data_IF_034427756311
#
_entry.id   IF_034427756311
#
_cell.length_a   1.000
_cell.length_b   1.000
_cell.length_c   1.000
_cell.angle_alpha   90.00
_cell.angle_beta   90.00
_cell.angle_gamma   90.00
#
_symmetry.space_group_name_H-M   'P 1'
#
loop_
_entity.id
_entity.type
_entity.pdbx_description
1 polymer ?
#
# COMPACT_ATOMS: atom_id res chain seq x y z
N UNK A 1 10.83 29.48 -2.41
CA UNK A 1 11.61 29.25 -3.89
C UNK A 1 11.75 30.28 -5.07
N UNK A 2 10.34 31.06 -5.54
CA UNK A 2 9.93 31.84 -6.08
C UNK A 2 11.14 33.32 -6.35
N UNK A 3 11.47 33.62 -5.01
CA UNK A 3 12.46 34.71 -4.68
C UNK A 3 13.72 34.50 -5.47
N UNK A 4 14.00 33.50 -5.44
CA UNK A 4 15.29 33.08 -6.39
C UNK A 4 15.56 32.42 -7.45
N UNK A 5 14.72 32.02 -7.87
CA UNK A 5 14.10 31.54 -9.18
C UNK A 5 12.76 31.89 -9.74
N UNK A 6 12.49 33.46 -10.18
CA UNK A 6 11.54 33.44 -10.90
C UNK A 6 10.81 32.58 -11.84
N UNK A 7 9.50 32.57 -11.83
CA UNK A 7 8.81 31.84 -13.02
C UNK A 7 8.54 32.38 -14.43
N UNK A 8 9.44 32.38 -15.13
CA UNK A 8 9.01 32.63 -16.88
C UNK A 8 7.69 33.32 -16.95
N UNK A 9 7.68 34.25 -18.09
CA UNK A 9 5.97 34.34 -18.44
C UNK A 9 5.46 32.98 -19.04
N UNK A 10 4.12 32.93 -18.94
CA UNK A 10 3.25 31.74 -19.33
C UNK A 10 3.47 30.53 -18.12
N UNK A 11 4.38 30.22 -17.34
CA UNK A 11 4.38 30.10 -16.29
C UNK A 11 3.63 29.68 -15.15
N UNK A 12 2.88 28.94 -14.44
CA UNK A 12 2.31 29.22 -12.95
C UNK A 12 2.67 28.41 -12.16
N UNK A 13 2.56 28.62 -10.39
CA UNK A 13 2.64 27.91 -9.18
C UNK A 13 1.26 27.06 -9.36
N UNK A 14 0.61 25.84 -9.13
CA UNK A 14 0.14 25.48 -8.99
C UNK A 14 -0.06 24.43 -7.42
N UNK A 15 -0.91 24.22 -6.64
CA UNK A 15 -1.00 23.37 -5.52
C UNK A 15 -1.23 22.11 -5.05
N UNK A 16 -0.94 20.89 -5.41
CA UNK A 16 -1.64 19.65 -5.52
C UNK A 16 -1.67 19.13 -3.67
N UNK A 17 -2.89 19.16 -3.51
CA UNK A 17 -3.41 18.49 -2.19
C UNK A 17 -2.96 16.98 -1.79
N UNK A 18 -3.21 16.56 -3.13
CA UNK A 18 -2.60 14.78 -2.86
C UNK A 18 -1.03 14.55 -2.32
N UNK A 19 -0.54 15.73 -2.44
CA UNK A 19 1.36 15.44 -2.01
C UNK A 19 1.47 16.46 -1.40
N UNK A 20 0.75 17.43 -0.95
CA UNK A 20 0.71 18.89 0.06
C UNK A 20 2.41 19.69 -0.63
N UNK A 21 2.38 19.74 -2.05
CA UNK A 21 3.48 20.07 -3.06
C UNK A 21 2.78 21.12 -3.50
N UNK A 22 3.55 22.23 -4.28
CA UNK A 22 3.64 23.06 -5.53
C UNK A 22 4.37 22.38 -6.82
N UNK A 23 3.55 21.95 -7.82
CA UNK A 23 4.33 21.92 -8.99
C UNK A 23 4.16 23.11 -9.80
N UNK A 24 4.71 23.23 -11.16
CA UNK A 24 4.69 24.21 -11.99
C UNK A 24 3.84 24.05 -13.33
N UNK A 25 3.38 24.47 -14.44
CA UNK A 25 3.26 23.99 -15.61
C UNK A 25 3.07 25.18 -16.25
N UNK A 26 3.35 25.43 -17.66
CA UNK A 26 3.57 25.92 -18.44
C UNK A 26 1.91 25.98 -18.89
N UNK A 27 1.28 27.54 -19.34
CA UNK A 27 -0.10 27.40 -20.39
C UNK A 27 0.45 27.48 -21.28
N UNK A 28 1.47 27.32 -22.36
CA UNK A 28 1.39 27.68 -23.36
C UNK A 28 1.02 26.56 -24.02
N UNK A 29 2.62 25.15 -23.24
CA UNK A 29 3.31 24.32 -24.00
C UNK A 29 2.71 23.36 -23.29
N UNK A 30 2.11 23.24 -22.16
CA UNK A 30 1.21 22.04 -21.35
C UNK A 30 2.54 21.28 -20.83
N UNK A 31 3.74 21.92 -20.69
CA UNK A 31 4.81 21.15 -19.73
C UNK A 31 4.70 22.01 -18.60
N UNK A 32 5.21 20.71 -17.89
CA UNK A 32 4.73 20.30 -16.20
C UNK A 32 6.75 20.18 -15.63
N UNK A 33 6.45 20.91 -14.56
CA UNK A 33 7.71 20.86 -13.70
C UNK A 33 7.32 20.50 -12.05
N UNK A 34 8.22 19.71 -11.62
CA UNK A 34 8.08 20.01 -10.00
C UNK A 34 8.96 20.72 -9.09
N UNK A 35 10.11 21.74 -10.10
CA UNK A 35 10.66 22.67 -9.34
C UNK A 35 10.71 24.01 -10.46
N UNK A 36 10.61 24.93 -10.33
CA UNK A 36 10.40 26.16 -11.18
C UNK A 36 11.20 25.97 -12.21
N UNK A 37 10.92 26.33 -13.58
CA UNK A 37 11.72 25.75 -14.11
C UNK A 37 12.78 26.46 -14.82
N UNK A 38 13.25 27.75 -14.02
CA UNK A 38 14.82 28.44 -14.02
C UNK A 38 15.72 27.73 -12.57
N UNK A 39 15.18 26.97 -11.93
CA UNK A 39 15.81 25.96 -10.80
C UNK A 39 17.32 25.21 -12.00
N UNK A 40 18.17 25.09 -11.30
CA UNK A 40 19.26 23.68 -12.10
C UNK A 40 19.30 22.79 -12.18
N UNK A 41 18.01 21.87 -11.25
CA UNK A 41 17.78 20.88 -11.04
C UNK A 41 16.36 20.57 -11.40
N UNK A 42 15.81 21.46 -12.36
CA UNK A 42 13.89 21.11 -13.04
C UNK A 42 14.25 20.15 -14.18
N UNK A 43 13.39 19.32 -14.26
CA UNK A 43 13.24 18.70 -15.14
C UNK A 43 11.63 18.74 -15.87
N UNK A 44 11.89 18.97 -16.97
CA UNK A 44 10.36 19.94 -18.08
C UNK A 44 10.34 18.48 -18.51
N UNK A 45 8.81 18.00 -18.00
CA UNK A 45 8.23 16.99 -19.23
C UNK A 45 7.26 17.31 -19.52
N UNK A 46 6.50 16.46 -20.53
CA UNK A 46 5.40 16.91 -21.10
C UNK A 46 3.90 16.66 -19.79
N UNK A 47 2.99 17.22 -20.33
CA UNK A 47 2.06 16.98 -19.32
C UNK A 47 1.11 15.31 -19.13
N UNK A 48 0.90 14.55 -18.25
CA UNK A 48 0.48 13.39 -17.97
C UNK A 48 -0.91 12.85 -18.82
N UNK A 49 -1.55 14.16 -19.14
CA UNK A 49 -2.45 13.69 -19.71
C UNK A 49 -2.27 13.21 -21.07
N UNK A 50 -0.83 13.85 -21.93
CA UNK A 50 -0.63 13.61 -23.31
C UNK A 50 -0.09 12.31 -23.32
N UNK A 51 1.26 11.82 -22.37
CA UNK A 51 1.70 10.80 -22.19
C UNK A 51 0.77 9.81 -21.94
N UNK A 52 -0.41 10.00 -21.47
CA UNK A 52 -1.52 8.57 -21.46
C UNK A 52 -2.36 8.86 -22.38
N UNK A 53 -2.58 9.46 -23.28
CA UNK A 53 -2.75 9.80 -24.85
C UNK A 53 -2.00 9.10 -25.58
N UNK A 54 -0.51 9.16 -25.36
CA UNK A 54 0.20 8.81 -26.74
C UNK A 54 0.46 7.34 -25.95
N UNK A 55 0.00 6.86 -24.95
CA UNK A 55 0.29 5.47 -24.40
C UNK A 55 -1.30 4.52 -25.15
N UNK A 56 -2.10 5.43 -24.82
CA UNK A 56 -3.37 4.51 -25.24
C UNK A 56 -3.06 4.36 -26.58
N UNK A 57 -2.94 5.22 -27.73
CA UNK A 57 -2.69 4.93 -29.09
C UNK A 57 -1.44 3.86 -29.47
N UNK A 58 -0.62 4.08 -29.12
CA UNK A 58 0.69 2.96 -29.47
C UNK A 58 0.43 1.74 -28.97
N UNK A 59 -0.43 1.94 -27.82
CA UNK A 59 -1.17 0.41 -27.47
C UNK A 59 -2.23 -0.59 -28.32
N UNK A 60 -2.28 0.45 -29.78
CA UNK A 60 -3.29 -0.19 -31.19
C UNK A 60 -4.45 -0.98 -30.35
N UNK A 61 -5.43 0.80 -31.15
CA UNK A 61 -6.28 0.21 -31.20
C UNK A 61 -7.05 -1.70 -31.45
N UNK A 62 -7.22 -1.94 -30.13
CA UNK A 62 -8.20 -3.28 -30.10
C UNK A 62 -9.64 -2.66 -29.66
N UNK A 63 -10.51 -2.27 -30.83
CA UNK A 63 -11.71 -1.78 -30.13
C UNK A 63 -12.33 -0.88 -29.83
N UNK A 64 -12.27 0.37 -29.93
CA UNK A 64 -13.27 1.47 -29.61
C UNK A 64 -14.00 2.18 -30.59
N UNK A 65 -14.33 1.70 -31.30
CA UNK A 65 -15.39 1.89 -32.19
C UNK A 65 -16.55 2.57 -31.46
N UNK A 66 -16.44 4.10 -31.57
CA UNK A 66 -17.55 4.90 -31.63
C UNK A 66 -18.87 4.43 -31.30
N UNK A 67 -19.03 4.27 -29.89
CA UNK A 67 -20.30 4.36 -29.37
C UNK A 67 -20.74 5.39 -28.15
N UNK A 68 -20.97 6.59 -29.23
CA UNK A 68 -21.82 7.60 -27.98
C UNK A 68 -23.02 6.72 -27.42
N UNK A 69 -22.94 5.96 -25.85
CA UNK A 69 -24.20 5.73 -25.50
C UNK A 69 -24.07 6.84 -24.16
N UNK A 70 -24.30 7.58 -23.80
CA UNK A 70 -24.79 8.50 -22.83
C UNK A 70 -25.76 7.82 -21.89
N UNK A 71 -24.60 6.86 -21.24
CA UNK A 71 -24.82 6.01 -19.68
C UNK A 71 -25.11 7.10 -18.57
N UNK A 72 -26.55 7.65 -18.50
CA UNK A 72 -27.11 8.59 -17.33
C UNK A 72 -26.17 7.52 -15.68
N UNK A 73 -25.27 8.50 -15.01
CA UNK A 73 -25.11 8.31 -13.66
C UNK A 73 -26.70 7.29 -12.75
N UNK A 74 -26.40 5.93 -12.06
CA UNK A 74 -27.57 5.41 -11.25
C UNK A 74 -26.14 5.26 -10.62
N UNK A 75 -26.13 5.79 -9.24
CA UNK A 75 -26.04 4.94 -7.60
C UNK A 75 -26.89 4.40 -7.23
N UNK A 76 -26.63 2.94 -7.68
CA UNK A 76 -27.50 1.97 -6.76
C UNK A 76 -26.68 1.81 -4.77
N UNK A 77 -27.03 3.16 -4.35
CA UNK A 77 -27.32 2.74 -3.10
C UNK A 77 -28.72 2.59 -2.44
N UNK A 78 -28.87 1.14 -1.81
CA UNK A 78 -29.98 0.87 -1.49
C UNK A 78 -29.74 0.52 -0.23
N UNK A 79 -29.67 1.84 0.47
CA UNK A 79 -30.04 1.77 2.20
C UNK A 79 -31.41 2.20 2.16
N UNK A 80 -32.30 1.19 2.32
CA UNK A 80 -34.07 1.05 2.95
C UNK A 80 -33.78 0.67 4.94
N UNK A 81 -33.30 2.00 5.94
CA UNK A 81 -34.04 1.62 6.70
C UNK A 81 -36.12 1.49 6.80
N UNK A 82 -36.65 0.02 7.40
CA UNK A 82 -37.58 0.33 7.58
C UNK A 82 -37.56 -0.69 8.54
N UNK A 83 -37.82 -0.18 9.70
CA UNK A 83 -38.45 -0.64 10.92
C UNK A 83 -39.46 -1.05 11.00
N UNK A 84 -40.22 -2.37 11.71
CA UNK A 84 -40.97 -2.27 12.64
C UNK A 84 -41.15 -3.31 13.84
N UNK A 85 -41.35 -3.03 15.30
CA UNK A 85 -41.34 -3.70 15.99
C UNK A 85 -41.83 -5.31 15.97
N UNK A 86 -42.14 -6.79 16.21
CA UNK A 86 -42.78 -6.96 17.58
C UNK A 86 -42.52 -8.72 18.26
N UNK A 87 -42.29 -8.62 19.33
CA UNK A 87 -42.15 -9.38 20.53
C UNK A 87 -42.97 -10.87 19.86
N UNK A 88 -41.54 -11.82 20.11
CA UNK A 88 -41.98 -12.83 21.36
C UNK A 88 -41.00 -13.81 21.33
N UNK A 89 -40.21 -14.48 22.41
CA UNK A 89 -40.02 -15.89 22.31
C UNK A 89 -39.92 -16.67 22.15
N UNK A 90 -38.28 -17.26 21.71
CA UNK A 90 -38.31 -18.30 23.01
C UNK A 90 -36.69 -19.15 22.68
N UNK A 91 -36.40 -19.21 23.81
CA UNK A 91 -34.93 -19.97 24.11
C UNK A 91 -35.77 -21.53 23.51
N UNK A 92 -35.00 -22.00 22.82
CA UNK A 92 -34.25 -23.72 22.47
C UNK A 92 -33.02 -23.69 21.96
N UNK A 93 -32.49 -24.74 21.60
CA UNK A 93 -31.35 -24.90 21.27
C UNK A 93 -32.17 -25.98 20.22
N UNK A 94 -31.54 -26.12 19.11
CA UNK A 94 -30.94 -27.23 18.28
C UNK A 94 -30.57 -26.65 16.55
N UNK A 95 -29.03 -27.22 16.65
CA UNK A 95 -28.94 -27.87 15.02
C UNK A 95 -28.33 -27.05 14.44
N UNK A 96 -27.18 -26.55 13.71
CA UNK A 96 -27.45 -26.26 12.25
C UNK A 96 -28.23 -26.36 11.01
N UNK A 97 -29.03 -25.33 10.33
CA UNK A 97 -30.16 -25.91 9.43
C UNK A 97 -28.97 -26.22 8.30
N UNK A 98 -29.81 -27.09 7.71
CA UNK A 98 -29.49 -28.06 6.52
C UNK A 98 -29.02 -27.19 5.36
N UNK A 99 -29.65 -25.78 4.90
CA UNK A 99 -29.70 -24.32 4.55
C UNK A 99 -28.69 -23.93 4.49
N UNK A 100 -28.23 -23.73 5.43
CA UNK A 100 -26.69 -23.02 5.33
C UNK A 100 -25.35 -24.14 4.96
N UNK A 101 -25.57 -25.21 5.34
CA UNK A 101 -24.62 -26.11 4.54
C UNK A 101 -25.03 -26.46 2.67
N UNK A 102 -25.66 -26.29 2.55
CA UNK A 102 -25.68 -26.61 1.20
C UNK A 102 -25.75 -25.61 0.30
N UNK A 103 -25.79 -24.65 0.94
CA UNK A 103 -25.02 -22.80 0.52
C UNK A 103 -23.55 -23.03 0.49
N UNK A 104 -23.06 -23.15 1.51
CA UNK A 104 -21.87 -23.19 1.33
C UNK A 104 -21.46 -24.17 0.43
N UNK A 105 -21.73 -25.30 0.32
CA UNK A 105 -21.09 -26.58 -0.59
C UNK A 105 -21.72 -26.09 -2.05
N UNK A 106 -22.48 -25.21 -2.51
CA UNK A 106 -22.80 -25.04 -4.17
C UNK A 106 -21.65 -23.69 -4.37
N UNK A 107 -21.64 -22.89 -2.92
CA UNK A 107 -20.40 -22.08 -3.19
C UNK A 107 -18.91 -22.45 -3.37
N UNK A 108 -19.06 -23.24 -2.55
CA UNK A 108 -17.10 -23.82 -3.12
C UNK A 108 -17.09 -24.88 -4.34
N UNK A 109 -18.53 -25.17 -4.65
CA UNK A 109 -18.66 -25.74 -6.33
C UNK A 109 -18.86 -25.01 -7.15
N UNK A 110 -19.66 -23.68 -7.20
CA UNK A 110 -19.28 -23.11 -8.04
C UNK A 110 -17.51 -22.09 -8.26
N UNK A 111 -17.10 -21.81 -7.19
CA UNK A 111 -15.32 -21.39 -6.91
C UNK A 111 -14.66 -22.79 -7.91
N UNK A 112 -15.17 -23.98 -7.65
CA UNK A 112 -14.44 -24.40 -8.66
C UNK A 112 -14.46 -24.47 -9.70
N UNK A 113 -16.01 -24.77 -10.59
CA UNK A 113 -15.97 -24.60 -11.39
C UNK A 113 -15.79 -23.17 -12.51
N UNK A 114 -15.62 -22.03 -11.74
CA UNK A 114 -15.18 -20.78 -12.35
C UNK A 114 -13.43 -20.94 -12.18
N UNK A 115 -12.85 -21.58 -11.51
CA UNK A 115 -11.56 -22.16 -11.51
C UNK A 115 -11.12 -23.16 -12.75
N UNK A 116 -12.20 -23.54 -13.25
CA UNK A 116 -11.95 -24.93 -13.75
C UNK A 116 -12.34 -24.08 -15.62
N UNK A 117 -13.11 -23.30 -15.58
CA UNK A 117 -13.89 -22.69 -17.21
C UNK A 117 -13.75 -21.42 -17.53
N UNK A 118 -12.55 -20.72 -16.78
CA UNK A 118 -12.15 -19.07 -16.47
C UNK A 118 -10.81 -18.79 -17.24
N UNK A 119 -10.27 -20.67 -17.78
CA UNK A 119 -9.28 -20.11 -17.95
C UNK A 119 -8.74 -19.79 -19.94
N UNK A 120 -8.18 -18.31 -19.76
CA UNK A 120 -7.92 -17.73 -20.93
C UNK A 120 -7.28 -18.77 -21.60
N UNK A 121 -7.50 -19.19 -22.52
CA UNK A 121 -6.78 -20.28 -23.89
C UNK A 121 -5.32 -19.63 -24.28
N UNK A 122 -4.99 -18.39 -23.76
CA UNK A 122 -3.91 -17.81 -23.58
C UNK A 122 -3.03 -17.72 -22.49
N UNK A 123 -3.53 -17.88 -21.48
CA UNK A 123 -2.95 -18.11 -20.08
C UNK A 123 -1.82 -19.24 -19.89
N UNK A 124 -0.60 -19.02 -19.38
CA UNK A 124 0.38 -20.19 -19.44
C UNK A 124 -0.25 -20.97 -18.67
N UNK A 125 -0.87 -20.73 -17.41
CA UNK A 125 -1.62 -21.07 -16.54
C UNK A 125 -2.92 -22.53 -17.17
N UNK A 126 -2.60 -22.19 -18.25
CA UNK A 126 -4.05 -23.18 -19.10
C UNK A 126 -3.42 -24.82 -19.65
N UNK A 127 -1.87 -24.15 -19.86
CA UNK A 127 -1.43 -25.13 -21.52
C UNK A 127 -0.33 -25.49 -20.19
N UNK A 128 0.37 -25.18 -18.93
CA UNK A 128 1.54 -25.76 -18.36
C UNK A 128 0.98 -26.02 -16.91
N UNK A 129 1.94 -27.74 -16.37
CA UNK A 129 1.44 -28.33 -15.09
C UNK A 129 1.90 -27.31 -13.70
N UNK A 130 1.94 -25.92 -14.22
CA UNK A 130 2.00 -24.95 -12.85
C UNK A 130 1.19 -24.92 -11.62
N UNK A 131 1.07 -25.51 -10.70
CA UNK A 131 -0.04 -25.44 -9.39
C UNK A 131 -0.21 -24.00 -9.85
N UNK A 132 -2.08 -24.03 -9.50
CA UNK A 132 -2.76 -22.62 -9.37
C UNK A 132 -2.91 -22.51 -7.94
N UNK A 133 -1.98 -21.78 -7.63
CA UNK A 133 -1.53 -21.08 -6.22
C UNK A 133 -2.22 -20.20 -5.98
N UNK A 134 -2.79 -19.61 -5.03
CA UNK A 134 -3.64 -18.73 -4.41
C UNK A 134 -2.57 -17.47 -4.29
N UNK A 135 -2.78 -16.25 -4.15
CA UNK A 135 -2.05 -15.00 -3.46
C UNK A 135 -1.15 -15.05 -2.35
N UNK A 136 -1.55 -16.08 -1.50
CA UNK A 136 -0.37 -16.50 -0.65
C UNK A 136 0.00 -17.88 -0.31
N UNK A 137 0.07 -18.23 -1.68
CA UNK A 137 0.77 -19.44 -1.46
C UNK A 137 2.07 -19.30 -1.97
N UNK A 138 2.78 -19.76 -1.05
CA UNK A 138 4.27 -19.53 -1.02
C UNK A 138 4.65 -18.14 0.04
N UNK A 139 3.63 -17.45 0.86
CA UNK A 139 4.27 -17.10 1.87
C UNK A 139 4.02 -17.90 3.14
N UNK A 140 5.08 -18.02 3.60
CA UNK A 140 5.47 -17.96 5.05
C UNK A 140 5.11 -16.74 6.32
N UNK A 141 3.52 -17.64 6.83
CA UNK A 141 3.17 -17.35 7.79
C UNK A 141 4.08 -17.09 8.64
N UNK A 142 5.36 -17.66 9.32
CA UNK A 142 5.81 -17.04 10.47
C UNK A 142 6.50 -15.71 10.60
N UNK A 143 5.54 -14.82 10.43
CA UNK A 143 6.08 -13.10 10.95
C UNK A 143 5.71 -13.25 12.71
N UNK A 144 5.94 -13.67 13.33
CA UNK A 144 5.87 -13.33 14.66
C UNK A 144 6.86 -12.62 14.56
N UNK A 145 7.68 -12.73 14.51
CA UNK A 145 9.29 -11.55 14.26
C UNK A 145 9.07 -10.92 13.01
N UNK A 146 8.50 -9.85 13.10
CA UNK A 146 8.37 -8.78 11.79
C UNK A 146 9.74 -8.13 11.49
N UNK A 147 10.16 -9.13 11.06
CA UNK A 147 11.36 -9.34 9.87
C UNK A 147 11.53 -10.32 8.57
N UNK A 148 11.88 -9.45 7.50
CA UNK A 148 11.79 -9.48 6.05
C UNK A 148 12.43 -10.78 5.87
N UNK A 149 11.86 -12.11 5.40
CA UNK A 149 12.32 -13.33 4.90
C UNK A 149 12.86 -13.52 3.74
N UNK A 150 13.63 -12.45 3.13
CA UNK A 150 13.81 -11.90 1.49
C UNK A 150 15.42 -11.94 2.15
N UNK A 151 15.99 -11.38 2.95
CA UNK A 151 17.29 -11.35 3.43
C UNK A 151 18.19 -12.54 3.64
N UNK A 152 18.72 -12.79 2.73
CA UNK A 152 19.82 -13.60 2.56
C UNK A 152 20.90 -13.18 3.20
N UNK A 153 21.27 -12.70 4.24
CA UNK A 153 22.22 -12.28 4.84
C UNK A 153 22.22 -12.17 6.25
N UNK A 154 24.15 -12.00 7.31
CA UNK A 154 23.63 -11.88 7.99
C UNK A 154 22.89 -11.13 9.27
N UNK A 155 22.46 -11.53 10.00
CA UNK A 155 21.83 -10.95 11.25
C UNK A 155 21.70 -9.55 11.61
N UNK A 156 22.93 -9.13 10.98
CA UNK A 156 23.00 -7.83 11.39
C UNK A 156 22.65 -6.63 10.47
N UNK A 157 21.11 -6.61 10.69
CA UNK A 157 20.76 -5.45 10.61
C UNK A 157 20.91 -4.24 11.60
N UNK A 158 21.82 -3.29 11.25
CA UNK A 158 22.36 -2.21 12.15
C UNK A 158 21.01 -1.85 13.22
N UNK A 159 20.71 -2.47 14.44
CA UNK A 159 19.86 -1.50 15.42
C UNK A 159 20.49 -0.10 15.63
N UNK A 160 19.30 0.29 15.52
CA UNK A 160 18.90 1.90 16.38
C UNK A 160 19.69 1.81 17.69
N UNK A 161 20.78 2.75 18.20
CA UNK A 161 21.34 2.76 18.91
C UNK A 161 20.25 2.96 20.40
N UNK A 162 20.80 2.74 21.73
CA UNK A 162 19.89 2.71 22.82
C UNK A 162 19.61 4.38 22.68
N UNK A 163 18.08 4.98 23.42
CA UNK A 163 18.27 6.03 24.12
C UNK A 163 18.81 6.83 24.86
N UNK A 164 19.36 7.85 25.13
CA UNK A 164 20.07 8.38 25.89
C UNK A 164 19.53 7.68 27.43
N UNK A 165 18.45 7.76 27.66
CA UNK A 165 17.56 7.48 29.04
C UNK A 165 18.32 5.75 29.08
N UNK A 166 18.62 4.96 28.34
CA UNK A 166 19.26 3.45 28.69
C UNK A 166 20.26 3.41 28.98
N UNK A 167 21.10 4.61 28.30
CA UNK A 167 22.56 4.40 28.54
C UNK A 167 22.51 4.64 29.93
N UNK A 168 22.19 5.80 30.36
CA UNK A 168 21.76 6.48 31.50
C UNK A 168 21.71 5.63 32.79
N UNK A 169 20.60 4.36 32.48
CA UNK A 169 19.97 3.44 33.61
C UNK A 169 21.23 2.08 33.31
N UNK A 170 22.05 1.79 32.45
CA UNK A 170 22.99 0.64 32.65
C UNK A 170 24.19 1.21 33.40
N UNK A 171 24.55 2.29 32.77
CA UNK A 171 25.58 2.80 33.76
C UNK A 171 25.50 2.95 35.32
N UNK A 172 23.82 2.97 35.28
CA UNK A 172 23.49 3.40 36.83
C UNK A 172 23.79 1.92 37.36
N UNK A 173 22.79 1.05 36.76
CA UNK A 173 23.49 -0.26 37.66
C UNK A 173 24.66 -0.75 37.64
N UNK A 174 26.05 -0.38 36.50
CA UNK A 174 26.93 -0.93 36.84
C UNK A 174 27.58 -0.42 37.96
N UNK A 175 27.17 0.94 37.95
CA UNK A 175 27.97 1.60 39.63
C UNK A 175 27.35 0.39 41.03
N UNK A 176 26.07 0.20 40.49
CA UNK A 176 25.82 -0.33 42.06
C UNK A 176 26.25 -1.96 42.14
N UNK A 177 26.73 -2.64 41.04
CA UNK A 177 26.85 -3.82 41.30
C UNK A 177 28.72 -3.67 41.13
N UNK A 178 29.64 -2.65 41.26
CA UNK A 178 31.04 -2.93 41.51
C UNK A 178 31.66 -2.98 42.86
N UNK A 179 31.98 -3.87 43.17
CA UNK A 179 32.21 -3.99 45.17
C UNK A 179 33.24 -3.18 45.29
N UNK A 180 33.37 -2.25 46.14
CA UNK A 180 34.10 -1.25 46.36
C UNK A 180 35.08 -1.91 47.21
N UNK A 181 36.53 -1.85 46.82
CA UNK A 181 37.75 -2.65 47.43
C UNK A 181 38.04 -1.11 48.61
N UNK A 182 38.12 -1.97 49.70
CA UNK A 182 38.60 -1.19 50.98
C UNK A 182 40.02 0.04 50.76
N UNK A 183 40.07 0.90 50.87
CA UNK A 183 41.45 1.50 50.52
C UNK A 183 42.19 1.25 51.68
N UNK A 184 43.22 1.39 51.77
CA UNK A 184 44.68 1.22 52.87
C UNK A 184 44.82 2.95 52.64
N UNK A 185 45.11 3.29 53.96
CA UNK A 185 45.85 4.29 53.82
C UNK A 185 47.42 3.84 54.66
N UNK A 186 48.42 4.84 54.06
CA UNK A 186 49.37 5.09 55.27
C UNK A 186 49.99 6.52 54.32
N UNK A 187 50.68 7.69 55.05
CA UNK A 187 51.34 8.46 55.68
C UNK A 187 52.92 8.52 54.55
N UNK A 188 53.53 9.00 54.24
CA UNK A 188 54.85 9.62 54.21
C UNK A 188 56.16 9.37 55.45
N UNK A 189 57.27 9.63 55.29
CA UNK A 189 57.85 11.01 54.27
C UNK A 189 58.18 11.29 53.83
#
# INVERSE_FOLDING_TARGET
MLVKYPLPDGWKEVYDPGYGRHYYWDAESDSVSWLPPNHPKAIITECAAVLKEEHHLAAGDKDTSSDESEEEEEPDSKNEEKKNNNQEKSKTSKKPDKREEREKANQKRNQRKRQQNDLDPMDPAAYSDIPRGGWSDGLQTDTKSGVDSTATGALFQMRPYPSPGDILRANKKKKVDSPEQPGSPNDSP
#
